data_IF_090593808683
#
_entry.id   IF_090593808683
#
_cell.length_a   1.000
_cell.length_b   1.000
_cell.length_c   1.000
_cell.angle_alpha   90.00
_cell.angle_beta   90.00
_cell.angle_gamma   90.00
#
_symmetry.space_group_name_H-M   'P 1'
#
loop_
_entity.id
_entity.type
_entity.pdbx_description
1 polymer ?
#
# COMPACT_ATOMS: atom_id res chain seq x y z
N UNK A 1 -15.12 -2.71 -9.07
CA UNK A 1 -13.78 -1.86 -8.49
C UNK A 1 -14.34 -1.46 -7.16
N UNK A 2 -13.26 -2.12 -6.02
CA UNK A 2 -13.67 -1.50 -4.98
C UNK A 2 -11.83 -1.27 -4.13
N UNK A 3 -12.14 -0.05 -3.39
CA UNK A 3 -10.89 0.51 -2.36
C UNK A 3 -10.97 0.18 -1.01
N UNK A 4 -10.05 -0.32 0.09
CA UNK A 4 -10.18 -0.55 0.83
C UNK A 4 -9.48 0.17 1.88
N UNK A 5 -10.10 0.82 2.91
CA UNK A 5 -9.66 1.23 3.97
C UNK A 5 -8.84 0.65 4.98
N UNK A 6 -7.85 0.74 5.64
CA UNK A 6 -7.32 -0.32 6.60
C UNK A 6 -6.89 0.34 7.98
N UNK A 7 -7.14 0.36 9.22
CA UNK A 7 -7.18 0.99 10.51
C UNK A 7 -6.17 0.04 11.38
N UNK A 8 -5.40 0.47 11.92
CA UNK A 8 -4.79 -0.60 13.00
C UNK A 8 -5.20 0.87 14.18
N UNK A 9 -5.28 0.50 15.52
CA UNK A 9 -5.54 1.06 16.57
C UNK A 9 -4.58 0.28 17.54
N UNK A 10 -3.96 0.74 18.64
CA UNK A 10 -3.25 -0.18 19.70
C UNK A 10 -2.65 1.25 20.54
N UNK A 11 -3.31 1.00 22.04
CA UNK A 11 -3.68 2.28 23.13
C UNK A 11 -4.29 3.25 22.24
N UNK A 12 -3.86 4.47 22.83
CA UNK A 12 -3.32 6.01 22.08
C UNK A 12 -3.29 5.99 20.80
N UNK A 13 -2.52 4.94 20.14
CA UNK A 13 -2.09 5.34 18.65
C UNK A 13 -2.95 4.55 17.44
N UNK A 14 -3.10 5.02 16.29
CA UNK A 14 -4.20 5.15 15.44
C UNK A 14 -3.58 5.71 14.12
N UNK A 15 -3.35 4.23 13.11
CA UNK A 15 -2.85 4.46 11.66
C UNK A 15 -4.13 4.10 10.59
N UNK A 16 -3.94 5.05 9.98
CA UNK A 16 -5.01 4.98 8.62
C UNK A 16 -4.77 5.02 7.88
N UNK A 17 -4.74 4.13 6.50
CA UNK A 17 -4.47 3.66 5.08
C UNK A 17 -5.53 3.52 4.34
N UNK A 18 -5.00 3.68 2.74
CA UNK A 18 -5.91 2.91 1.78
C UNK A 18 -5.39 1.51 1.68
N UNK A 19 -5.73 0.34 1.23
CA UNK A 19 -5.15 -0.40 0.22
C UNK A 19 -5.32 -0.54 -1.15
N UNK A 20 -5.00 -0.54 -1.83
CA UNK A 20 -5.10 -0.54 -3.27
C UNK A 20 -3.48 -1.53 -4.07
N UNK A 21 -4.02 -0.89 -5.32
CA UNK A 21 -2.84 -1.58 -5.98
C UNK A 21 -2.01 -0.20 -6.77
N UNK A 22 -0.96 -0.59 -6.58
CA UNK A 22 0.11 0.74 -7.23
C UNK A 22 0.56 0.40 -9.03
N UNK A 23 0.79 1.33 -9.42
CA UNK A 23 1.26 1.11 -10.69
C UNK A 23 2.91 0.72 -10.36
N UNK A 24 3.74 -0.76 -11.12
CA UNK A 24 4.94 -0.82 -10.94
C UNK A 24 5.78 0.14 -11.69
N UNK A 25 4.67 0.98 -13.29
CA UNK A 25 5.44 2.31 -13.75
C UNK A 25 6.23 3.09 -12.66
N UNK A 26 5.17 3.51 -11.91
CA UNK A 26 5.28 4.59 -10.76
C UNK A 26 7.07 3.92 -10.03
N UNK A 27 7.07 2.69 -9.37
CA UNK A 27 8.25 2.71 -9.13
C UNK A 27 9.33 2.74 -9.84
N UNK A 28 9.08 2.46 -11.20
CA UNK A 28 10.13 1.56 -12.16
C UNK A 28 10.65 3.54 -12.61
N UNK A 29 9.65 3.96 -12.79
CA UNK A 29 10.20 5.90 -13.36
C UNK A 29 11.03 6.41 -11.80
N UNK A 30 10.64 5.90 -10.84
CA UNK A 30 10.97 6.51 -9.50
C UNK A 30 9.80 7.41 -9.09
N UNK A 31 8.58 7.56 -9.54
CA UNK A 31 7.50 8.31 -8.08
C UNK A 31 7.81 7.60 -7.44
N UNK A 32 7.47 6.61 -6.95
CA UNK A 32 7.82 5.43 -5.36
C UNK A 32 9.17 5.45 -5.37
N UNK A 33 9.57 6.55 -3.73
CA UNK A 33 10.83 6.30 -3.89
C UNK A 33 11.48 5.47 -3.22
N UNK A 34 12.62 4.63 -3.03
CA UNK A 34 13.00 3.52 -1.92
C UNK A 34 14.48 4.31 -1.41
N UNK A 35 14.68 4.28 -0.30
CA UNK A 35 16.07 4.54 0.40
C UNK A 35 16.62 2.98 0.87
N UNK A 36 16.16 2.09 0.31
CA UNK A 36 17.54 0.75 0.79
C UNK A 36 17.72 0.51 -0.55
N UNK A 37 19.15 -0.24 -0.69
CA UNK A 37 19.59 -1.39 -1.72
C UNK A 37 18.95 -2.38 -1.12
N UNK A 38 18.02 -3.22 -2.68
CA UNK A 38 18.11 -5.15 -2.11
C UNK A 38 19.24 -5.79 -2.69
N UNK A 39 18.59 -6.94 -2.32
CA UNK A 39 20.21 -7.87 -2.01
C UNK A 39 19.46 -8.83 -2.96
N UNK A 40 20.14 -9.29 -4.19
CA UNK A 40 20.20 -10.05 -5.33
C UNK A 40 19.20 -11.78 -4.81
N UNK A 41 20.16 -12.47 -3.92
CA UNK A 41 20.14 -13.07 -3.40
C UNK A 41 18.05 -13.14 -2.83
N UNK A 42 18.00 -12.12 -1.70
CA UNK A 42 16.66 -12.38 -1.41
C UNK A 42 14.91 -12.11 -2.26
N UNK A 43 15.92 -11.19 -3.91
CA UNK A 43 14.84 -10.96 -4.29
C UNK A 43 14.93 -12.22 -5.54
N UNK A 44 15.37 -13.12 -5.87
CA UNK A 44 15.66 -14.41 -6.25
C UNK A 44 14.62 -15.41 -5.46
N UNK A 45 14.72 -15.36 -3.79
CA UNK A 45 13.78 -16.17 -3.38
C UNK A 45 12.01 -15.78 -3.17
N UNK A 46 12.37 -13.93 -3.51
CA UNK A 46 11.00 -13.55 -3.43
C UNK A 46 10.30 -14.21 -4.78
N UNK A 47 10.85 -14.05 -5.66
CA UNK A 47 10.66 -13.92 -7.29
C UNK A 47 9.62 -15.24 -7.51
N UNK A 48 10.99 -16.26 -6.57
CA UNK A 48 10.22 -17.53 -6.64
C UNK A 48 9.27 -18.11 -5.94
N UNK A 49 8.83 -17.33 -5.02
CA UNK A 49 7.75 -17.47 -3.87
C UNK A 49 6.38 -16.97 -4.84
N UNK A 50 6.20 -15.78 -5.25
CA UNK A 50 5.49 -15.39 -6.15
C UNK A 50 4.95 -16.13 -7.08
N UNK A 51 5.93 -16.75 -8.19
CA UNK A 51 4.91 -17.07 -9.14
C UNK A 51 5.50 -18.43 -8.89
N UNK A 52 6.08 -19.38 -8.26
CA UNK A 52 5.20 -20.68 -7.26
C UNK A 52 4.25 -20.74 -7.15
N UNK A 53 3.11 -19.69 -6.31
CA UNK A 53 2.17 -19.28 -5.60
C UNK A 53 1.17 -18.46 -6.62
N UNK A 54 1.71 -17.88 -7.91
CA UNK A 54 0.58 -16.58 -8.23
C UNK A 54 0.07 -15.73 -7.89
N UNK A 55 0.86 -15.33 -6.51
CA UNK A 55 0.29 -14.27 -5.77
C UNK A 55 1.74 -13.71 -4.67
N UNK A 56 1.19 -12.19 -4.11
CA UNK A 56 2.14 -11.67 -3.98
C UNK A 56 1.02 -11.70 -2.49
N UNK A 57 1.96 -12.60 -1.33
CA UNK A 57 1.56 -12.98 0.01
C UNK A 57 1.52 -11.91 0.95
N UNK A 58 2.06 -10.56 0.70
CA UNK A 58 1.73 -9.88 1.72
C UNK A 58 1.68 -7.67 1.32
N UNK A 59 1.30 -7.37 1.17
CA UNK A 59 0.97 -5.80 0.89
C UNK A 59 2.44 -5.14 1.07
N UNK A 60 3.18 -3.84 -0.12
CA UNK A 60 3.80 -3.11 0.95
C UNK A 60 3.48 -2.01 1.00
N UNK A 61 4.19 -1.40 2.10
CA UNK A 61 3.58 -0.70 3.12
C UNK A 61 3.81 1.13 2.11
N UNK A 62 3.63 1.70 1.82
CA UNK A 62 3.69 3.09 1.11
C UNK A 62 3.29 4.21 1.85
N UNK A 63 4.49 5.55 1.93
CA UNK A 63 4.18 6.34 2.94
C UNK A 63 4.04 7.53 2.22
N UNK A 64 3.19 8.38 2.10
CA UNK A 64 3.04 9.88 1.35
C UNK A 64 2.79 11.64 2.50
N UNK A 65 3.17 12.48 1.79
CA UNK A 65 3.03 13.58 2.94
C UNK A 65 1.54 14.02 2.61
N UNK A 66 1.21 14.46 4.17
CA UNK A 66 -0.03 14.66 4.39
C UNK A 66 -0.70 15.75 3.15
N UNK A 67 -1.79 15.08 2.35
CA UNK A 67 -2.75 15.73 1.93
C UNK A 67 -4.29 16.00 2.99
N UNK A 68 -4.53 17.15 2.96
CA UNK A 68 -5.51 17.42 4.12
C UNK A 68 -6.98 16.83 3.49
N UNK A 69 -7.37 17.17 2.08
CA UNK A 69 -8.57 16.57 1.67
C UNK A 69 -8.68 15.28 1.25
N UNK A 70 -7.74 14.32 1.15
CA UNK A 70 -6.97 13.06 1.17
C UNK A 70 -7.97 12.04 2.65
N UNK A 71 -7.19 13.24 3.39
CA UNK A 71 -7.44 12.78 5.04
C UNK A 71 -8.83 13.12 5.44
N UNK A 72 -9.30 14.19 4.73
CA UNK A 72 -10.70 14.32 5.62
C UNK A 72 -12.13 13.38 4.22
N UNK A 73 -11.38 12.88 3.48
CA UNK A 73 -12.85 11.95 2.62
C UNK A 73 -12.78 10.67 3.40
N UNK A 74 -10.92 10.41 4.11
CA UNK A 74 -11.05 8.96 4.45
C UNK A 74 -11.77 8.92 5.79
N UNK A 75 -11.60 10.36 6.49
CA UNK A 75 -12.04 10.38 8.48
C UNK A 75 -13.77 10.35 8.05
N UNK A 76 -14.20 11.04 7.17
CA UNK A 76 -15.58 11.23 7.13
C UNK A 76 -16.21 9.83 6.74
N UNK A 77 -15.59 9.15 5.50
CA UNK A 77 -16.29 8.33 4.35
C UNK A 77 -16.37 6.97 5.82
N UNK A 78 -15.10 7.20 7.04
CA UNK A 78 -15.37 6.14 7.91
C UNK A 78 -16.29 6.30 9.48
N UNK A 79 -16.72 7.61 9.95
CA UNK A 79 -17.08 8.41 10.53
C UNK A 79 -18.92 7.92 9.79
N UNK A 80 -19.38 7.63 8.37
CA UNK A 80 -20.39 7.59 8.19
C UNK A 80 -21.23 6.04 7.96
N UNK A 81 -19.49 5.18 7.69
CA UNK A 81 -20.19 3.64 7.66
C UNK A 81 -19.55 3.19 8.69
N UNK A 82 -20.40 2.02 8.34
CA UNK A 82 -19.68 0.71 9.31
C UNK A 82 -18.59 -0.31 8.93
N UNK A 83 -17.50 -0.61 9.09
CA UNK A 83 -16.71 -1.55 9.11
C UNK A 83 -17.15 -2.55 8.70
N UNK A 84 -16.63 -3.65 7.79
CA UNK A 84 -17.29 -4.52 7.56
C UNK A 84 -16.52 -5.79 8.22
N UNK A 85 -15.18 -5.53 8.37
CA UNK A 85 -14.36 -5.93 9.08
C UNK A 85 -13.52 -5.86 10.47
N UNK A 86 -13.51 -6.44 11.29
CA UNK A 86 -13.00 -6.27 12.67
C UNK A 86 -12.07 -7.63 13.13
N UNK A 87 -11.02 -6.89 13.56
CA UNK A 87 -10.32 -8.48 14.48
C UNK A 87 -9.59 -7.48 15.86
N UNK A 88 -9.75 -8.30 16.60
CA UNK A 88 -8.47 -7.89 17.68
C UNK A 88 -7.87 -8.42 17.99
N UNK A 89 -6.31 -8.29 18.18
CA UNK A 89 -5.25 -9.84 18.43
C UNK A 89 -5.16 -9.38 19.72
N UNK A 90 -5.68 -10.42 20.93
CA UNK A 90 -5.32 -9.95 22.36
C UNK A 90 -4.03 -9.97 22.87
N UNK A 91 -2.87 -10.92 22.37
CA UNK A 91 -1.43 -10.91 22.71
C UNK A 91 -1.18 -9.36 22.26
N UNK A 92 -1.08 -8.20 21.08
CA UNK A 92 -0.59 -7.24 20.80
C UNK A 92 -1.25 -6.10 21.30
N UNK A 93 -2.99 -6.44 21.87
CA UNK A 93 -4.20 -5.46 22.02
C UNK A 93 -4.50 -4.64 21.07
N UNK A 94 -3.89 -5.59 19.71
CA UNK A 94 -4.29 -4.31 18.24
C UNK A 94 -5.59 -4.80 18.00
N UNK A 95 -6.46 -3.86 17.26
CA UNK A 95 -7.40 -3.55 16.56
C UNK A 95 -7.40 -3.38 15.40
N UNK A 96 -7.52 -4.32 14.57
CA UNK A 96 -7.80 -3.93 13.18
C UNK A 96 -9.12 -3.59 12.28
N UNK A 97 -8.87 -3.06 11.95
CA UNK A 97 -10.54 -2.82 11.07
C UNK A 97 -10.45 -2.09 9.81
N UNK A 98 -11.62 -2.86 8.62
CA UNK A 98 -11.30 -2.94 7.49
C UNK A 98 -12.86 -2.37 7.08
N UNK A 99 -12.64 -1.03 6.23
CA UNK A 99 -13.63 -0.87 5.23
C UNK A 99 -13.62 -0.34 3.87
N UNK A 100 -14.35 -0.70 3.12
CA UNK A 100 -14.86 -1.24 1.78
C UNK A 100 -15.53 0.27 0.88
N UNK A 101 -15.08 0.85 0.41
CA UNK A 101 -15.42 1.98 -0.42
C UNK A 101 -16.06 1.08 -1.93
N UNK A 102 -17.28 1.59 -2.35
CA UNK A 102 -17.76 0.90 -3.52
C UNK A 102 -18.34 1.85 -4.25
N UNK A 103 -18.43 3.04 -3.54
CA UNK A 103 -18.73 4.43 -4.27
C UNK A 103 -17.95 4.97 -5.44
N UNK A 104 -18.05 4.87 -6.91
CA UNK A 104 -17.04 5.03 -8.04
C UNK A 104 -16.83 6.33 -7.91
N UNK A 105 -17.69 7.23 -7.24
CA UNK A 105 -17.46 8.61 -7.73
C UNK A 105 -16.46 9.12 -6.15
N UNK A 106 -16.25 8.69 -5.47
CA UNK A 106 -15.71 8.93 -4.09
C UNK A 106 -14.26 8.05 -4.26
N UNK A 107 -14.09 7.06 -5.35
CA UNK A 107 -12.74 6.35 -5.56
C UNK A 107 -12.25 7.09 -6.50
N UNK A 108 -13.20 7.70 -7.29
CA UNK A 108 -12.64 8.43 -8.75
C UNK A 108 -11.94 9.36 -8.06
N UNK A 109 -12.83 10.34 -7.26
CA UNK A 109 -12.06 11.72 -6.84
C UNK A 109 -10.63 11.50 -5.60
N UNK A 110 -10.63 10.54 -4.68
CA UNK A 110 -9.44 9.43 -4.16
C UNK A 110 -8.63 9.68 -4.91
N UNK A 111 -8.91 8.91 -6.39
CA UNK A 111 -7.46 9.05 -7.15
C UNK A 111 -6.88 9.77 -7.89
N UNK A 112 -8.00 10.70 -8.39
CA UNK A 112 -7.61 12.16 -8.85
C UNK A 112 -7.05 12.85 -7.53
N UNK A 113 -7.04 13.15 -6.51
CA UNK A 113 -6.29 13.97 -5.46
C UNK A 113 -5.00 13.02 -5.71
N UNK A 114 -4.48 12.02 -4.98
CA UNK A 114 -3.61 11.05 -5.72
C UNK A 114 -2.67 11.67 -6.55
N UNK A 115 -3.33 11.56 -7.93
CA UNK A 115 -2.55 12.20 -9.05
C UNK A 115 -1.95 13.41 -8.93
N UNK A 116 -2.92 14.12 -8.59
CA UNK A 116 -2.74 15.97 -8.34
C UNK A 116 -1.89 16.47 -7.56
N UNK A 117 -2.18 15.69 -6.04
CA UNK A 117 -1.59 16.41 -5.47
C UNK A 117 -0.30 15.80 -4.16
N UNK A 118 -0.50 14.07 -4.59
CA UNK A 118 0.91 12.97 -4.30
C UNK A 118 2.15 13.21 -5.59
N UNK A 119 3.41 13.90 -5.18
CA UNK A 119 4.26 14.19 -6.34
C UNK A 119 5.01 12.58 -6.61
N UNK A 120 4.70 11.94 -4.69
CA UNK A 120 5.88 10.69 -4.53
C UNK A 120 5.32 9.85 -3.53
N UNK A 121 5.36 9.19 -3.42
CA UNK A 121 5.15 8.03 -1.87
C UNK A 121 6.53 7.38 -2.22
N UNK A 122 7.00 6.49 -0.80
CA UNK A 122 7.84 6.39 -0.07
C UNK A 122 7.73 5.19 0.35
N UNK A 123 8.41 4.39 0.17
CA UNK A 123 8.71 2.62 0.28
C UNK A 123 8.84 2.81 2.05
N UNK A 124 8.12 2.49 3.04
CA UNK A 124 8.16 2.14 4.45
C UNK A 124 8.19 1.02 4.50
N UNK A 125 8.04 -0.23 4.44
CA UNK A 125 8.19 -1.42 4.28
C UNK A 125 8.14 -1.96 2.83
N UNK A 126 8.89 -2.97 2.19
CA UNK A 126 8.49 -4.14 1.54
C UNK A 126 9.35 -3.86 0.17
N UNK A 127 10.70 -2.96 -0.03
CA UNK A 127 11.63 -2.92 -0.85
C UNK A 127 11.74 -3.96 -1.79
N UNK A 128 12.61 -5.38 -1.13
CA UNK A 128 12.74 -6.45 -1.73
C UNK A 128 10.88 -7.13 -2.52
N UNK A 129 10.34 -6.14 -2.30
CA UNK A 129 8.65 -7.18 -3.02
C UNK A 129 8.51 -5.91 -3.80
N UNK A 130 8.67 -4.71 -3.99
CA UNK A 130 8.67 -3.75 -4.91
C UNK A 130 10.18 -4.06 -5.97
N UNK A 131 10.90 -4.37 -5.61
CA UNK A 131 12.13 -4.67 -6.71
C UNK A 131 11.68 -5.94 -7.24
N UNK A 132 11.31 -7.16 -6.28
CA UNK A 132 11.17 -8.18 -7.01
C UNK A 132 9.74 -8.21 -7.92
N UNK A 133 8.72 -7.45 -7.88
CA UNK A 133 7.81 -7.32 -8.99
C UNK A 133 8.52 -6.27 -10.11
N UNK A 134 8.94 -5.43 -9.85
CA UNK A 134 9.57 -4.29 -10.78
C UNK A 134 10.23 -5.56 -11.90
N UNK A 135 11.09 -6.14 -11.46
CA UNK A 135 12.06 -7.32 -11.85
C UNK A 135 11.08 -8.50 -13.34
N UNK A 136 10.39 -8.79 -12.38
CA UNK A 136 9.15 -9.97 -13.14
C UNK A 136 8.45 -8.98 -13.61
N UNK A 137 7.74 -7.80 -13.84
CA UNK A 137 6.89 -7.06 -14.79
C UNK A 137 8.08 -7.12 -16.26
N UNK A 138 9.04 -6.73 -15.54
CA UNK A 138 10.07 -6.05 -16.63
C UNK A 138 10.35 -7.70 -17.62
N UNK A 139 11.05 -8.95 -16.96
CA UNK A 139 11.08 -10.26 -17.54
C UNK A 139 9.47 -10.81 -18.53
N UNK A 140 8.25 -10.53 -17.50
CA UNK A 140 7.27 -11.18 -18.10
C UNK A 140 6.29 -10.42 -19.16
N UNK A 141 6.27 -9.02 -18.96
CA UNK A 141 5.25 -7.98 -19.87
C UNK A 141 5.93 -8.37 -21.39
N UNK A 142 6.82 -8.39 -21.76
CA UNK A 142 7.30 -8.84 -23.09
C UNK A 142 6.60 -9.71 -24.08
N UNK A 143 6.06 -11.12 -22.95
CA UNK A 143 5.55 -12.19 -23.08
C UNK A 143 4.14 -12.51 -22.90
N UNK A 144 3.47 -11.15 -22.23
CA UNK A 144 1.92 -11.13 -21.86
C UNK A 144 1.63 -9.89 -22.27
N UNK A 145 0.69 -9.52 -23.61
CA UNK A 145 0.56 -8.15 -23.55
C UNK A 145 -0.80 -7.84 -22.81
N UNK A 146 -1.55 -9.20 -22.34
CA UNK A 146 -2.90 -8.83 -21.61
C UNK A 146 -2.49 -9.41 -19.85
N UNK A 147 -1.60 -9.47 -19.32
CA UNK A 147 -1.38 -10.05 -17.86
C UNK A 147 -1.61 -8.86 -17.17
N UNK A 148 -2.29 -8.85 -15.96
CA UNK A 148 -2.34 -7.71 -15.11
C UNK A 148 -1.46 -7.32 -14.10
N UNK A 149 0.42 -7.82 -14.78
CA UNK A 149 1.63 -7.98 -13.97
C UNK A 149 1.82 -6.64 -13.94
N UNK A 150 1.00 -5.24 -13.83
CA UNK A 150 1.59 -3.64 -13.98
C UNK A 150 1.17 -3.18 -12.31
N UNK A 151 0.53 -4.54 -11.58
CA UNK A 151 -0.07 -3.71 -10.55
C UNK A 151 0.46 -4.55 -9.20
N UNK A 152 0.74 -4.25 -8.39
CA UNK A 152 1.00 -4.45 -7.07
C UNK A 152 0.62 -4.23 -5.78
N UNK A 153 -0.07 -5.02 -4.93
CA UNK A 153 -0.66 -4.15 -3.92
C UNK A 153 -0.20 -3.39 -2.62
N UNK A 154 -0.56 -2.44 -2.55
CA UNK A 154 0.04 -1.67 -1.28
C UNK A 154 -1.18 -0.86 -0.52
N UNK A 155 -0.45 -0.93 0.40
CA UNK A 155 -0.92 -0.27 1.95
C UNK A 155 -0.32 1.03 1.63
N UNK A 156 -1.19 2.28 1.47
CA UNK A 156 -1.06 3.99 1.55
C UNK A 156 -1.19 4.04 3.13
N UNK A 157 -0.36 5.04 3.83
CA UNK A 157 -0.35 5.42 5.05
C UNK A 157 -0.22 7.48 4.67
N UNK A 158 -1.01 8.03 5.62
CA UNK A 158 -0.25 9.61 5.35
C UNK A 158 0.81 9.38 6.63
N UNK A 159 1.72 10.41 6.69
CA UNK A 159 2.36 10.36 7.58
C UNK A 159 1.85 11.48 8.93
N UNK A 160 0.95 11.26 9.78
CA UNK A 160 0.69 12.49 10.38
C UNK A 160 1.85 12.68 11.24
N UNK A 161 2.35 14.12 11.47
CA UNK A 161 3.77 14.62 11.79
C UNK A 161 3.96 14.18 12.85
N UNK A 162 5.24 13.29 12.22
CA UNK A 162 6.64 13.05 13.28
C UNK A 162 6.11 11.57 14.16
N UNK A 163 6.21 10.57 13.92
CA UNK A 163 6.03 9.57 14.64
C UNK A 163 6.15 8.45 13.85
N UNK A 164 7.36 7.89 12.60
CA UNK A 164 7.41 6.53 12.03
C UNK A 164 7.00 5.25 13.19
N UNK A 165 6.52 4.19 12.68
CA UNK A 165 6.58 3.00 13.61
C UNK A 165 7.56 3.02 13.75
N UNK A 166 7.46 2.17 15.18
CA UNK A 166 8.34 2.07 15.96
C UNK A 166 9.85 1.33 15.82
N UNK A 167 9.26 0.35 14.92
CA UNK A 167 10.10 -0.89 14.03
C UNK A 167 11.09 -0.54 12.88
N UNK A 168 10.58 0.62 12.41
CA UNK A 168 11.52 1.03 11.16
C UNK A 168 13.12 1.43 11.60
N UNK A 169 13.85 0.85 12.24
CA UNK A 169 14.72 0.85 12.85
C UNK A 169 15.43 -0.71 13.16
N UNK A 170 16.28 -1.17 11.75
CA UNK A 170 17.09 -2.52 11.82
C UNK A 170 17.51 -2.86 10.63
#
# INVERSE_FOLDING_TARGET
DALNLYRIQKGKGSYTGIVACADIQDYLEGKIKKHENTLAAKEQQQMHLMISRNAVVKPVLLTYPEVPEITSLIITFIEEHEAFYSVRFEKSGELHTFWEIRDGALIQRLEDLFRERVSATYIADGHHRCSTTGLMYQRLSPQSPEGNCGLFPAAESTIPGRKLWPNARR
#
